data_IF_299093135754
#
_entry.id   IF_299093135754
#
_cell.length_a   1.000
_cell.length_b   1.000
_cell.length_c   1.000
_cell.angle_alpha   90.00
_cell.angle_beta   90.00
_cell.angle_gamma   90.00
#
_symmetry.space_group_name_H-M   'P 1'
#
loop_
_entity.id
_entity.type
_entity.pdbx_description
1 polymer ?
#
# COMPACT_ATOMS: atom_id res chain seq x y z
N UNK A 1 -32.36 55.58 50.31
CA UNK A 1 -31.71 55.09 48.79
C UNK A 1 -31.75 53.43 49.68
N UNK A 2 -32.28 52.25 49.28
CA UNK A 2 -31.93 50.91 49.76
C UNK A 2 -30.62 50.39 48.71
N UNK A 3 -29.65 50.10 48.86
CA UNK A 3 -28.91 49.44 48.01
C UNK A 3 -29.49 47.32 48.13
N UNK A 4 -30.36 47.46 47.62
CA UNK A 4 -30.51 45.88 47.30
C UNK A 4 -29.08 45.57 47.10
N UNK A 5 -28.68 44.24 47.79
CA UNK A 5 -27.55 43.22 47.07
C UNK A 5 -28.41 42.67 46.71
N UNK A 6 -27.99 42.05 45.03
CA UNK A 6 -28.14 41.34 44.21
C UNK A 6 -27.50 40.14 44.89
N UNK A 7 -28.10 39.34 46.18
CA UNK A 7 -27.35 38.32 46.78
C UNK A 7 -28.08 37.21 45.90
N UNK A 8 -27.19 36.25 44.79
CA UNK A 8 -27.41 35.38 43.97
C UNK A 8 -27.74 34.32 44.36
N UNK A 9 -28.73 33.77 44.58
CA UNK A 9 -28.93 32.21 45.31
C UNK A 9 -28.19 31.20 45.06
N UNK A 10 -28.13 30.28 46.10
CA UNK A 10 -27.03 29.40 45.76
C UNK A 10 -27.18 28.18 44.63
N UNK A 11 -27.97 27.91 44.33
CA UNK A 11 -28.27 26.99 42.63
C UNK A 11 -28.16 27.96 41.74
N UNK A 12 -27.78 29.49 41.49
CA UNK A 12 -27.24 29.87 40.19
C UNK A 12 -26.17 30.22 40.46
N UNK A 13 -25.76 30.20 41.62
CA UNK A 13 -24.27 29.99 41.38
C UNK A 13 -23.25 28.80 40.74
N UNK A 14 -23.85 27.54 41.31
CA UNK A 14 -23.66 26.61 40.92
C UNK A 14 -24.10 26.37 39.83
N UNK A 15 -25.28 26.62 39.06
CA UNK A 15 -25.50 26.55 37.88
C UNK A 15 -24.45 27.08 36.65
N UNK A 16 -23.84 28.73 37.06
CA UNK A 16 -22.83 29.33 36.56
C UNK A 16 -21.43 28.80 36.58
N UNK A 17 -21.15 28.40 37.78
CA UNK A 17 -19.89 27.23 38.10
C UNK A 17 -19.63 26.07 37.17
N UNK A 18 -20.50 25.31 36.74
CA UNK A 18 -20.31 24.41 36.00
C UNK A 18 -20.48 24.56 34.63
N UNK A 19 -21.37 26.25 34.11
CA UNK A 19 -21.27 26.30 32.85
C UNK A 19 -20.00 26.99 32.43
N UNK A 20 -19.32 27.67 32.97
CA UNK A 20 -17.97 28.02 33.19
C UNK A 20 -16.75 27.27 32.95
N UNK A 21 -16.91 25.41 33.61
CA UNK A 21 -15.89 24.87 33.86
C UNK A 21 -16.42 24.01 32.25
N UNK A 22 -17.83 23.51 32.02
CA UNK A 22 -17.52 23.22 30.09
C UNK A 22 -17.20 24.25 29.79
N UNK A 23 -17.34 25.60 29.36
CA UNK A 23 -16.86 26.21 28.27
C UNK A 23 -15.91 26.39 28.53
N UNK A 24 -14.86 26.33 29.86
CA UNK A 24 -13.11 26.47 30.18
C UNK A 24 -12.81 24.80 29.32
N UNK A 25 -13.57 23.53 29.84
CA UNK A 25 -13.26 22.48 28.69
C UNK A 25 -13.27 22.08 27.50
N UNK A 26 -14.00 22.59 27.08
CA UNK A 26 -14.20 23.21 25.59
C UNK A 26 -13.09 23.69 24.70
N UNK A 27 -12.99 24.81 25.67
CA UNK A 27 -11.67 25.71 24.96
C UNK A 27 -10.42 25.17 25.42
N UNK A 28 -10.22 24.27 26.22
CA UNK A 28 -9.21 23.37 26.11
C UNK A 28 -8.70 22.27 25.40
N UNK A 29 -10.15 22.14 25.12
CA UNK A 29 -10.03 20.50 24.14
C UNK A 29 -9.62 20.89 22.81
N UNK A 30 -9.96 22.27 22.19
CA UNK A 30 -10.38 23.15 21.09
C UNK A 30 -8.99 23.60 21.03
N UNK A 31 -8.08 24.30 22.12
CA UNK A 31 -6.48 24.24 22.19
C UNK A 31 -5.28 23.53 21.64
N UNK A 32 -6.05 22.16 22.11
CA UNK A 32 -5.25 21.13 21.90
C UNK A 32 -5.59 20.18 20.51
N UNK A 33 -6.62 20.01 19.88
CA UNK A 33 -6.82 20.32 18.44
C UNK A 33 -6.09 21.56 17.85
N UNK A 34 -5.73 22.62 18.50
CA UNK A 34 -5.04 23.46 16.99
C UNK A 34 -3.34 23.38 17.35
N UNK A 35 -3.23 22.67 18.67
CA UNK A 35 -1.79 22.72 18.55
C UNK A 35 -1.63 21.29 18.25
N UNK A 36 -2.08 20.59 18.07
CA UNK A 36 -1.97 18.71 17.28
C UNK A 36 -1.83 19.22 15.89
N UNK A 37 -2.42 19.85 15.01
CA UNK A 37 -2.13 20.44 13.59
C UNK A 37 -1.17 21.09 13.69
N UNK A 38 -0.63 22.08 14.09
CA UNK A 38 1.29 22.39 13.94
C UNK A 38 1.82 21.73 14.51
N UNK A 39 2.25 20.69 15.17
CA UNK A 39 3.46 20.21 15.25
C UNK A 39 3.61 19.05 13.80
N UNK A 40 4.91 19.66 13.57
CA UNK A 40 5.66 18.81 12.54
C UNK A 40 5.30 17.58 12.80
N UNK A 41 5.00 16.56 11.53
CA UNK A 41 4.70 14.83 11.69
C UNK A 41 6.03 14.76 11.63
N UNK A 42 6.16 13.30 12.13
CA UNK A 42 7.63 12.62 12.63
C UNK A 42 7.93 12.28 11.47
N UNK A 43 7.72 12.31 10.54
CA UNK A 43 8.81 11.43 9.33
C UNK A 43 9.49 12.05 8.59
N UNK A 44 10.39 11.20 8.03
CA UNK A 44 11.55 11.39 7.07
C UNK A 44 11.53 10.26 6.23
N UNK A 45 12.29 10.81 5.13
CA UNK A 45 12.30 9.85 3.70
C UNK A 45 13.47 9.15 3.95
N UNK A 46 12.98 7.82 3.56
CA UNK A 46 13.78 6.74 3.53
C UNK A 46 13.98 6.03 2.24
N UNK A 47 15.52 5.33 2.37
CA UNK A 47 15.77 4.42 0.98
C UNK A 47 14.64 3.36 0.86
N UNK A 48 14.24 3.75 -0.86
CA UNK A 48 13.20 2.78 -1.03
C UNK A 48 13.62 1.44 -1.78
N UNK A 49 14.52 0.89 -1.77
CA UNK A 49 15.44 0.12 -2.39
C UNK A 49 16.72 -0.62 -1.87
N UNK A 50 16.38 -1.37 -1.30
CA UNK A 50 17.55 -2.45 -0.87
C UNK A 50 19.26 -2.45 -2.00
N UNK A 51 20.13 -2.83 -1.36
CA UNK A 51 21.05 -3.16 -2.54
C UNK A 51 21.06 -4.01 -3.32
N UNK A 52 20.24 -5.35 -2.97
CA UNK A 52 20.08 -6.11 -3.81
C UNK A 52 19.23 -5.67 -5.06
N UNK A 53 17.82 -4.87 -4.63
CA UNK A 53 16.82 -4.82 -5.27
C UNK A 53 17.21 -3.35 -6.01
N UNK A 54 18.07 -2.34 -6.01
CA UNK A 54 18.81 -1.40 -6.74
C UNK A 54 20.00 -2.00 -7.83
N UNK A 55 20.51 -3.18 -7.67
CA UNK A 55 21.06 -4.10 -8.73
C UNK A 55 19.87 -4.54 -9.47
N UNK A 56 19.44 -5.42 -9.06
CA UNK A 56 17.97 -5.80 -10.19
C UNK A 56 17.30 -4.99 -11.35
N UNK A 57 16.80 -3.94 -10.02
CA UNK A 57 16.48 -2.60 -11.26
C UNK A 57 16.81 -2.07 -12.05
N UNK A 58 17.86 -1.74 -11.78
CA UNK A 58 18.60 -1.45 -13.26
C UNK A 58 18.99 -2.41 -14.02
N UNK A 59 19.32 -3.71 -13.90
CA UNK A 59 19.39 -4.79 -14.74
C UNK A 59 18.51 -4.90 -15.50
N UNK A 60 16.98 -5.15 -14.49
CA UNK A 60 15.56 -4.92 -15.67
C UNK A 60 15.26 -3.69 -16.47
N UNK A 61 15.21 -2.95 -15.75
CA UNK A 61 15.02 -1.61 -16.62
C UNK A 61 16.25 -1.73 -18.39
N UNK A 62 17.56 -1.94 -18.05
CA UNK A 62 18.49 -2.01 -19.06
C UNK A 62 17.89 -3.39 -20.06
N UNK A 63 17.46 -4.42 -19.44
CA UNK A 63 17.34 -5.71 -19.88
C UNK A 63 15.91 -5.42 -20.86
N UNK A 64 15.03 -4.78 -20.26
CA UNK A 64 13.50 -4.64 -20.87
C UNK A 64 12.96 -3.29 -21.60
N UNK A 65 14.10 -2.41 -22.31
CA UNK A 65 13.66 -1.37 -22.36
C UNK A 65 11.94 -0.58 -23.27
N UNK A 66 11.98 -1.35 -23.92
CA UNK A 66 10.26 -2.12 -24.02
C UNK A 66 8.96 -2.29 -23.01
N UNK A 67 9.42 -2.09 -21.54
CA UNK A 67 8.43 -2.50 -20.75
C UNK A 67 8.71 -1.24 -19.56
N UNK A 68 7.78 -1.01 -18.94
CA UNK A 68 7.63 -0.12 -17.72
C UNK A 68 8.19 -1.25 -16.48
N UNK A 69 9.05 -0.85 -15.79
CA UNK A 69 9.61 -1.69 -14.23
C UNK A 69 8.99 -0.84 -13.36
N UNK A 70 8.23 -1.31 -12.49
CA UNK A 70 7.49 -0.66 -11.39
C UNK A 70 8.23 -1.34 -10.00
N UNK A 71 8.97 -0.36 -9.16
CA UNK A 71 9.37 -1.10 -7.64
C UNK A 71 7.94 -0.69 -6.51
N UNK A 72 8.11 -1.54 -5.42
CA UNK A 72 7.38 -1.96 -4.26
C UNK A 72 5.43 -1.73 -4.41
N UNK A 73 5.35 -2.45 -5.15
CA UNK A 73 3.84 -2.52 -6.36
C UNK A 73 2.93 -3.18 -5.21
N UNK A 74 2.09 -2.34 -4.21
CA UNK A 74 1.52 -3.07 -3.25
C UNK A 74 -0.07 -4.24 -4.42
N UNK A 75 0.01 -5.19 -3.81
CA UNK A 75 -0.33 -6.40 -4.66
C UNK A 75 -1.51 -5.88 -4.85
N UNK A 76 -3.04 -5.31 -4.15
CA UNK A 76 -4.37 -4.71 -4.43
C UNK A 76 -4.09 -3.77 -5.64
N UNK A 77 -3.00 -3.35 -5.87
CA UNK A 77 -3.08 -2.35 -7.44
C UNK A 77 -3.13 -2.97 -8.36
N UNK A 78 -2.23 -4.37 -8.33
CA UNK A 78 -2.47 -5.32 -9.27
C UNK A 78 -3.19 -6.52 -9.45
N UNK A 79 -3.85 -6.96 -8.79
CA UNK A 79 -4.76 -7.93 -8.78
C UNK A 79 -6.39 -7.50 -8.10
N UNK A 80 -6.85 -7.57 -8.67
CA UNK A 80 -8.94 -7.17 -8.59
C UNK A 80 -9.05 -8.13 -7.89
N UNK A 81 -10.51 -8.12 -7.29
CA UNK A 81 -11.32 -9.12 -7.06
C UNK A 81 -12.53 -9.46 -7.78
N UNK A 82 -12.74 -11.00 -8.04
CA UNK A 82 -13.92 -11.09 -9.22
C UNK A 82 -15.19 -10.93 -8.69
N UNK A 83 -15.76 -10.45 -9.57
CA UNK A 83 -17.38 -10.36 -9.24
C UNK A 83 -17.81 -11.72 -8.75
N UNK A 84 -19.12 -11.14 -8.08
CA UNK A 84 -19.23 -12.09 -6.72
C UNK A 84 -19.06 -12.75 -5.60
N UNK A 85 -17.70 -12.61 -5.36
CA UNK A 85 -17.14 -12.05 -4.04
C UNK A 85 -17.12 -10.92 -3.53
N UNK A 86 -17.20 -10.72 -1.89
CA UNK A 86 -16.69 -9.61 -1.64
C UNK A 86 -15.69 -9.25 -1.09
N UNK A 87 -15.84 -7.90 -1.93
CA UNK A 87 -14.81 -7.26 -2.26
C UNK A 87 -13.42 -6.99 -0.91
N UNK A 88 -14.14 -6.48 0.05
CA UNK A 88 -13.65 -6.07 1.03
C UNK A 88 -12.63 -7.13 2.25
N UNK A 89 -13.35 -8.14 2.16
CA UNK A 89 -12.97 -9.67 2.57
C UNK A 89 -11.55 -10.12 1.98
N UNK A 90 -11.58 -10.13 0.92
CA UNK A 90 -10.78 -10.70 0.05
C UNK A 90 -9.59 -9.40 -0.82
N UNK A 91 -9.94 -8.32 -0.18
CA UNK A 91 -9.04 -6.78 -0.73
C UNK A 91 -7.73 -6.94 0.40
N UNK A 92 -8.69 -7.16 1.64
CA UNK A 92 -7.96 -7.07 2.67
C UNK A 92 -6.61 -8.17 3.07
N UNK A 93 -6.81 -9.59 2.51
CA UNK A 93 -5.87 -10.31 2.69
C UNK A 93 -4.47 -10.12 1.96
N UNK A 94 -4.41 -9.04 0.88
CA UNK A 94 -3.73 -8.51 -0.01
C UNK A 94 -3.51 -7.53 -0.02
N UNK A 95 -3.97 -6.12 0.85
CA UNK A 95 -3.83 -4.75 0.79
C UNK A 95 -2.36 -4.60 1.39
N UNK A 96 -1.72 -5.24 1.69
CA UNK A 96 -0.69 -5.18 3.08
C UNK A 96 0.71 -5.75 2.26
N UNK A 97 0.66 -6.37 1.23
CA UNK A 97 1.32 -7.41 0.72
C UNK A 97 1.92 -6.20 -0.86
N UNK A 98 3.00 -6.15 -1.05
CA UNK A 98 3.90 -5.92 -2.10
C UNK A 98 4.54 -6.68 -2.89
N UNK A 99 4.70 -6.51 -3.99
CA UNK A 99 5.60 -7.05 -5.01
C UNK A 99 7.00 -6.20 -5.04
N UNK A 100 8.19 -7.17 -4.78
CA UNK A 100 9.28 -5.75 -4.95
C UNK A 100 9.65 -4.98 -6.54
N UNK A 101 9.00 -6.02 -7.51
CA UNK A 101 8.89 -5.26 -8.69
C UNK A 101 7.81 -6.04 -9.56
N UNK A 102 7.40 -4.93 -10.65
CA UNK A 102 5.75 -5.25 -11.09
C UNK A 102 6.60 -4.69 -12.73
N UNK A 103 6.50 -5.52 -13.92
CA UNK A 103 6.56 -5.71 -15.46
C UNK A 103 5.89 -5.29 -15.84
N UNK A 104 5.35 -4.20 -17.10
CA UNK A 104 4.02 -4.00 -17.69
C UNK A 104 4.54 -3.67 -19.23
N UNK A 105 3.80 -3.80 -19.96
CA UNK A 105 3.82 -2.97 -21.07
C UNK A 105 3.51 -1.60 -21.04
N UNK A 106 3.88 -1.56 -22.93
CA UNK A 106 3.85 0.49 -22.69
C UNK A 106 1.98 1.03 -22.54
N UNK A 107 1.50 0.16 -22.35
CA UNK A 107 -0.16 0.58 -22.25
C UNK A 107 -0.33 0.05 -20.31
N UNK A 108 0.92 0.09 -19.96
CA UNK A 108 0.73 -0.19 -18.54
C UNK A 108 0.20 -1.96 -17.71
N UNK A 109 -0.39 -2.24 -19.04
CA UNK A 109 -0.64 -4.16 -18.80
C UNK A 109 0.02 -4.77 -18.00
N UNK A 110 0.26 -5.67 -16.47
CA UNK A 110 0.73 -6.19 -16.04
C UNK A 110 0.99 -7.09 -16.77
N UNK A 111 2.25 -7.86 -17.45
CA UNK A 111 2.87 -9.22 -17.46
C UNK A 111 3.47 -10.19 -16.51
N UNK A 112 4.05 -9.56 -15.79
CA UNK A 112 5.01 -11.04 -14.61
C UNK A 112 5.15 -9.83 -13.19
N UNK A 113 5.09 -10.41 -12.06
CA UNK A 113 5.60 -9.71 -11.18
C UNK A 113 6.80 -10.71 -9.98
N UNK A 114 7.73 -9.46 -9.80
CA UNK A 114 9.10 -10.15 -9.39
C UNK A 114 9.53 -10.13 -8.05
N UNK A 115 9.80 -11.63 -7.09
CA UNK A 115 10.33 -11.05 -6.03
C UNK A 115 11.89 -11.40 -6.33
N UNK A 116 12.08 -10.54 -5.00
CA UNK A 116 14.04 -11.35 -4.46
C UNK A 116 13.46 -11.70 -2.96
N UNK A 117 13.70 -13.08 -3.10
CA UNK A 117 13.62 -13.57 -1.80
C UNK A 117 15.20 -13.94 -1.11
N UNK A 118 15.54 -13.58 0.18
CA UNK A 118 16.41 -13.56 1.23
C UNK A 118 15.48 -14.60 2.42
N UNK A 119 16.36 -15.93 1.53
CA UNK A 119 16.04 -17.10 2.85
C UNK A 119 16.77 -17.14 3.87
N UNK A 120 17.73 -16.14 4.56
CA UNK A 120 18.38 -16.42 5.54
C UNK A 120 17.44 -15.97 6.82
N UNK A 121 16.48 -15.26 7.11
CA UNK A 121 15.70 -15.97 8.40
C UNK A 121 13.98 -16.17 8.56
N UNK A 122 13.80 -17.15 7.84
CA UNK A 122 12.56 -17.45 7.63
C UNK A 122 11.91 -17.72 8.88
N UNK A 123 11.25 -16.72 9.53
CA UNK A 123 10.28 -17.05 10.56
C UNK A 123 8.38 -17.76 9.93
N UNK A 124 7.95 -18.45 10.54
CA UNK A 124 6.52 -18.85 10.21
C UNK A 124 5.69 -18.14 9.57
N UNK A 125 5.39 -16.65 10.48
CA UNK A 125 4.87 -15.57 9.95
C UNK A 125 4.75 -14.85 8.48
N UNK A 126 6.22 -15.70 8.25
CA UNK A 126 6.40 -14.66 6.39
C UNK A 126 5.69 -15.90 5.70
N UNK A 127 6.16 -17.15 5.81
CA UNK A 127 5.92 -18.40 5.34
C UNK A 127 4.87 -18.45 4.90
N UNK A 128 3.48 -18.20 5.79
CA UNK A 128 2.32 -17.74 5.59
C UNK A 128 1.86 -16.74 4.41
N UNK A 129 2.54 -15.59 4.69
CA UNK A 129 2.19 -14.15 3.98
C UNK A 129 2.68 -14.96 2.70
N UNK A 130 3.77 -15.72 2.35
CA UNK A 130 4.61 -15.93 0.95
C UNK A 130 3.86 -17.16 0.53
N UNK A 131 3.19 -18.16 1.24
CA UNK A 131 2.09 -18.81 0.27
C UNK A 131 0.87 -17.88 0.05
N UNK A 132 0.54 -17.22 0.58
CA UNK A 132 -1.15 -16.43 0.96
C UNK A 132 -0.52 -15.46 -0.60
N UNK A 133 0.38 -15.30 -0.44
CA UNK A 133 1.33 -14.20 -2.14
C UNK A 133 1.29 -14.57 -3.07
N UNK A 134 1.37 -16.33 -3.08
CA UNK A 134 1.89 -17.03 -4.20
C UNK A 134 0.58 -17.79 -5.03
N UNK A 135 0.02 -17.85 -3.73
CA UNK A 135 -1.23 -18.72 -4.04
C UNK A 135 -2.14 -17.15 -4.63
N UNK A 136 -2.48 -16.11 -4.38
CA UNK A 136 -3.17 -15.10 -4.88
C UNK A 136 -2.48 -14.81 -6.38
N UNK A 137 -1.33 -14.79 -6.29
CA UNK A 137 -0.68 -14.36 -7.71
C UNK A 137 -1.03 -15.49 -8.61
N UNK A 138 -0.82 -16.71 -8.38
CA UNK A 138 -1.07 -17.73 -9.69
C UNK A 138 -2.62 -17.99 -9.74
N UNK A 139 -3.81 -18.23 -8.57
CA UNK A 139 -5.05 -18.20 -8.88
C UNK A 139 -5.78 -16.58 -9.89
N UNK A 140 -4.97 -16.04 -9.89
CA UNK A 140 -4.92 -14.68 -10.78
C UNK A 140 -4.73 -14.77 -12.32
N UNK A 141 -3.89 -15.76 -12.35
CA UNK A 141 -3.29 -16.01 -13.65
C UNK A 141 -2.12 -15.58 -13.55
N UNK A 142 -1.18 -14.61 -12.97
CA UNK A 142 -0.53 -13.75 -12.94
C UNK A 142 0.91 -14.67 -12.73
N UNK A 143 1.83 -14.32 -13.99
CA UNK A 143 3.70 -14.54 -13.37
C UNK A 143 4.02 -14.35 -12.39
N UNK A 144 4.21 -14.71 -11.56
CA UNK A 144 5.48 -14.75 -10.34
C UNK A 144 6.64 -15.13 -10.58
N UNK A 145 8.04 -14.61 -10.56
CA UNK A 145 9.25 -14.94 -10.80
C UNK A 145 10.00 -14.52 -9.42
N UNK A 146 10.99 -15.64 -9.17
CA UNK A 146 11.34 -15.60 -7.76
C UNK A 146 12.74 -15.52 -8.01
N UNK A 147 13.92 -14.62 -7.56
CA UNK A 147 15.22 -14.71 -7.79
C UNK A 147 15.92 -14.63 -6.38
N UNK A 148 16.98 -15.23 -6.24
CA UNK A 148 17.80 -15.10 -4.48
C UNK A 148 18.46 -13.63 -4.77
N UNK A 149 18.65 -13.37 -3.30
CA UNK A 149 19.42 -11.85 -3.57
C UNK A 149 21.13 -12.33 -3.88
N UNK A 150 21.29 -13.56 -3.22
CA UNK A 150 22.76 -13.91 -3.49
C UNK A 150 22.60 -14.29 -4.97
N UNK A 151 22.07 -14.31 -5.76
CA UNK A 151 22.54 -14.69 -7.29
C UNK A 151 21.39 -14.61 -8.17
N UNK A 152 21.69 -12.85 -8.32
CA UNK A 152 20.83 -11.99 -8.92
C UNK A 152 21.31 -12.65 -10.86
N UNK A 153 20.16 -12.60 -11.16
CA UNK A 153 20.21 -13.04 -12.86
C UNK A 153 20.90 -11.75 -13.38
N UNK A 154 21.86 -12.34 -14.77
CA UNK A 154 22.06 -11.37 -15.39
C UNK A 154 21.39 -10.37 -16.54
N UNK A 155 21.20 -10.03 -17.42
CA UNK A 155 20.56 -9.34 -18.19
C UNK A 155 20.18 -10.25 -19.87
N UNK A 156 20.65 -11.08 -19.86
CA UNK A 156 20.46 -12.14 -20.83
C UNK A 156 19.50 -12.88 -20.06
N UNK A 157 19.65 -13.55 -19.18
CA UNK A 157 19.30 -14.13 -18.15
C UNK A 157 17.69 -13.17 -18.55
N UNK A 158 17.07 -12.37 -17.71
CA UNK A 158 16.29 -11.38 -17.27
C UNK A 158 15.61 -11.48 -19.02
N UNK A 159 16.22 -11.44 -19.78
CA UNK A 159 15.52 -11.42 -21.26
C UNK A 159 14.74 -12.52 -21.20
N UNK A 160 15.60 -13.59 -21.65
CA UNK A 160 15.21 -15.06 -21.67
C UNK A 160 13.59 -15.41 -20.66
N UNK A 161 14.17 -15.17 -19.93
CA UNK A 161 12.81 -15.43 -18.81
C UNK A 161 11.91 -14.68 -18.99
N UNK A 162 11.70 -13.59 -19.20
CA UNK A 162 10.54 -12.31 -19.43
C UNK A 162 10.06 -12.03 -20.84
N UNK A 163 11.29 -12.20 -22.05
CA UNK A 163 10.38 -11.87 -23.46
C UNK A 163 9.86 -12.95 -23.91
N UNK A 164 10.25 -14.70 -23.53
CA UNK A 164 9.78 -15.32 -24.03
C UNK A 164 8.14 -15.59 -24.03
N UNK A 165 7.60 -15.08 -23.03
CA UNK A 165 6.24 -15.20 -22.82
C UNK A 165 5.20 -14.08 -23.74
N UNK A 166 6.19 -13.01 -24.25
CA UNK A 166 5.18 -11.79 -25.14
C UNK A 166 5.31 -12.49 -26.41
N UNK A 167 5.41 -13.76 -26.85
CA UNK A 167 5.00 -14.38 -28.15
C UNK A 167 3.51 -15.31 -27.54
N UNK A 168 3.29 -15.64 -26.58
CA UNK A 168 2.12 -16.72 -26.31
C UNK A 168 1.16 -15.77 -25.93
N UNK A 169 1.52 -14.85 -25.37
CA UNK A 169 0.13 -13.31 -24.62
C UNK A 169 -0.49 -12.76 -26.18
N UNK A 170 -0.03 -12.61 -27.19
CA UNK A 170 -0.75 -12.02 -28.19
C UNK A 170 -1.62 -12.86 -29.06
N UNK A 171 -2.19 -14.08 -28.57
CA UNK A 171 -3.56 -14.79 -28.68
C UNK A 171 -4.50 -14.97 -28.25
N UNK A 172 -4.67 -14.13 -26.88
CA UNK A 172 -6.29 -14.19 -25.92
C UNK A 172 -5.25 -12.89 -25.40
N UNK A 173 -6.40 -11.74 -26.15
CA UNK A 173 -6.95 -10.52 -25.05
C UNK A 173 -8.43 -10.78 -24.88
N UNK A 174 -8.85 -11.15 -23.49
CA UNK A 174 -9.87 -10.59 -23.23
C UNK A 174 -10.11 -9.46 -22.69
N UNK A 175 -11.29 -9.32 -24.22
CA UNK A 175 -11.76 -7.44 -24.01
C UNK A 175 -12.35 -7.03 -23.02
N UNK A 176 -11.44 -5.88 -22.50
CA UNK A 176 -11.61 -5.44 -21.29
C UNK A 176 -12.40 -4.41 -21.89
N UNK A 177 -13.62 -4.96 -20.79
CA UNK A 177 -15.16 -3.94 -20.89
C UNK A 177 -14.70 -3.11 -19.86
N UNK A 178 -14.65 -1.84 -20.29
CA UNK A 178 -14.29 -0.60 -19.59
C UNK A 178 -16.02 -0.06 -19.16
N UNK A 179 -16.60 -0.62 -18.36
CA UNK A 179 -17.92 0.36 -17.64
C UNK A 179 -17.49 1.49 -17.39
N UNK A 180 -17.71 2.53 -17.80
CA UNK A 180 -17.92 4.02 -17.38
C UNK A 180 -18.72 4.02 -16.01
N UNK A 181 -18.70 4.09 -14.75
CA UNK A 181 -19.17 4.51 -13.82
C UNK A 181 -19.82 6.16 -14.13
N UNK A 182 -20.76 6.50 -14.58
CA UNK A 182 -21.80 7.49 -14.52
C UNK A 182 -21.95 7.74 -13.01
#
# INVERSE_FOLDING_TARGET
MRHESLAMDKPTVVILLIFALVVFLAILKRRNHLAAGSRPWPFYVKRLLTQPEQVLYHRLVKSLPNHVVLAQVQMSRVLGVKKGFRFHEWNNRINRMSYDFVICDKAATVIAAIELDDKSHEREDRRESDAKKSKATTDAGLRLVRWHVKSLPDELTIQRELSANDASLGGALPSIHVERRE
#
